data_IF_731773558648
#
_entry.id   IF_731773558648
#
_cell.length_a   1.000
_cell.length_b   1.000
_cell.length_c   1.000
_cell.angle_alpha   90.00
_cell.angle_beta   90.00
_cell.angle_gamma   90.00
#
_symmetry.space_group_name_H-M   'P 1'
#
loop_
_entity.id
_entity.type
_entity.pdbx_description
1 polymer ?
#
# COMPACT_ATOMS: atom_id res chain seq x y z
N UNK A 1 -7.52 -33.86 -19.04
CA UNK A 1 -7.13 -33.24 -20.05
C UNK A 1 -7.90 -32.37 -20.35
N UNK A 2 -8.40 -31.51 -20.02
CA UNK A 2 -9.29 -30.77 -20.89
C UNK A 2 -8.56 -30.31 -22.37
N UNK A 3 -9.13 -31.21 -23.45
CA UNK A 3 -8.65 -31.08 -24.93
C UNK A 3 -8.85 -29.79 -25.72
N UNK A 4 -7.69 -29.68 -26.07
CA UNK A 4 -7.66 -28.33 -27.02
C UNK A 4 -8.61 -28.06 -28.02
N UNK A 5 -9.84 -26.86 -28.44
CA UNK A 5 -10.31 -27.30 -29.52
C UNK A 5 -9.77 -27.09 -30.75
N UNK A 6 -10.35 -27.86 -31.69
CA UNK A 6 -10.39 -27.91 -33.06
C UNK A 6 -9.82 -26.00 -33.27
N UNK A 7 -11.14 -25.59 -33.00
CA UNK A 7 -11.52 -24.26 -33.42
C UNK A 7 -10.14 -22.98 -32.81
N UNK A 8 -9.66 -23.39 -31.43
CA UNK A 8 -8.70 -22.76 -31.68
C UNK A 8 -7.48 -22.76 -31.92
N UNK A 9 -7.11 -23.88 -32.28
CA UNK A 9 -5.74 -24.18 -33.20
C UNK A 9 -6.54 -23.72 -34.56
N UNK A 10 -6.86 -24.03 -35.11
CA UNK A 10 -7.63 -22.89 -36.86
C UNK A 10 -7.48 -21.44 -36.49
N UNK A 11 -7.82 -21.08 -35.06
CA UNK A 11 -7.97 -19.59 -35.40
C UNK A 11 -6.68 -18.90 -34.76
N UNK A 12 -5.35 -20.12 -33.90
CA UNK A 12 -4.30 -19.48 -34.75
C UNK A 12 -3.53 -19.43 -35.31
N UNK A 13 -3.78 -20.78 -36.02
CA UNK A 13 -3.23 -21.21 -37.48
C UNK A 13 -3.59 -19.98 -38.70
N UNK A 14 -4.86 -19.79 -38.53
CA UNK A 14 -4.78 -18.01 -39.15
C UNK A 14 -4.30 -17.27 -39.17
N UNK A 15 -4.53 -16.84 -37.62
CA UNK A 15 -3.61 -15.45 -36.81
C UNK A 15 -2.33 -15.68 -37.33
N UNK A 16 -1.61 -16.74 -37.69
CA UNK A 16 -0.37 -16.69 -37.95
C UNK A 16 0.00 -16.81 -39.43
N UNK A 17 -0.60 -17.32 -40.41
CA UNK A 17 -0.73 -17.38 -41.81
C UNK A 17 -0.57 -15.96 -42.08
N UNK A 18 -1.64 -15.15 -41.53
CA UNK A 18 -1.63 -13.59 -41.60
C UNK A 18 -1.02 -12.63 -41.16
N UNK A 19 -0.21 -12.63 -39.97
CA UNK A 19 0.33 -12.31 -39.16
C UNK A 19 0.82 -10.92 -39.55
N UNK A 20 1.58 -10.55 -40.99
CA UNK A 20 1.92 -9.49 -40.96
C UNK A 20 0.75 -8.42 -41.44
N UNK A 21 -0.52 -9.03 -42.09
CA UNK A 21 -1.42 -8.35 -42.43
C UNK A 21 -2.51 -7.87 -41.80
N UNK A 22 -2.49 -8.49 -40.23
CA UNK A 22 -3.17 -7.57 -38.94
C UNK A 22 -2.43 -6.66 -38.60
N UNK A 23 -1.23 -6.88 -38.73
CA UNK A 23 -0.11 -5.60 -38.05
C UNK A 23 -0.27 -4.92 -39.24
N UNK A 24 -0.73 -4.59 -40.27
CA UNK A 24 -0.87 -4.08 -41.35
C UNK A 24 -1.81 -2.18 -40.90
N UNK A 25 -1.61 -1.15 -41.22
CA UNK A 25 -2.52 -0.18 -40.93
C UNK A 25 -4.05 -0.30 -41.24
N UNK A 26 -4.38 -0.75 -41.95
CA UNK A 26 -5.79 -1.50 -42.30
C UNK A 26 -6.76 -2.18 -41.15
N UNK A 27 -5.74 -2.68 -40.76
CA UNK A 27 -6.59 -3.78 -39.33
C UNK A 27 -6.47 -3.34 -37.78
N UNK A 28 -8.11 -2.79 -37.77
CA UNK A 28 -7.93 -1.96 -36.57
C UNK A 28 -8.54 -3.39 -35.14
N UNK A 29 -8.98 -2.23 -34.26
CA UNK A 29 -9.60 -2.97 -32.62
C UNK A 29 -10.69 -3.38 -32.96
N UNK A 30 -11.93 -3.35 -34.19
CA UNK A 30 -13.12 -3.66 -33.79
C UNK A 30 -13.21 -5.26 -34.56
N UNK A 31 -12.22 -5.59 -35.89
CA UNK A 31 -12.20 -6.76 -36.52
C UNK A 31 -11.33 -7.17 -35.84
N UNK A 32 -10.21 -6.91 -34.87
CA UNK A 32 -9.57 -7.63 -33.84
C UNK A 32 -10.36 -8.24 -32.90
N UNK A 33 -11.13 -7.49 -32.23
CA UNK A 33 -12.33 -8.04 -31.55
C UNK A 33 -13.52 -9.22 -31.88
N UNK A 34 -13.74 -9.03 -33.30
CA UNK A 34 -14.85 -9.89 -33.81
C UNK A 34 -14.13 -11.23 -34.58
N UNK A 35 -12.92 -11.19 -34.93
CA UNK A 35 -12.68 -12.07 -35.51
C UNK A 35 -11.55 -12.79 -34.67
N UNK A 36 -11.28 -12.82 -33.42
CA UNK A 36 -10.24 -13.22 -32.82
C UNK A 36 -10.71 -13.53 -31.51
N UNK A 37 -10.93 -12.43 -30.75
CA UNK A 37 -11.09 -12.33 -29.48
C UNK A 37 -12.52 -12.69 -29.16
N UNK A 38 -13.52 -12.03 -29.56
CA UNK A 38 -15.14 -12.87 -29.47
C UNK A 38 -14.96 -14.32 -29.86
N UNK A 39 -14.20 -14.91 -30.44
CA UNK A 39 -14.67 -16.52 -30.96
C UNK A 39 -13.42 -17.17 -29.66
N UNK A 40 -12.60 -16.44 -29.32
CA UNK A 40 -11.66 -16.82 -28.00
C UNK A 40 -12.40 -17.20 -26.51
N UNK A 41 -13.16 -16.22 -26.55
CA UNK A 41 -14.05 -16.24 -25.15
C UNK A 41 -15.56 -16.83 -25.40
N UNK A 42 -16.18 -17.25 -26.49
CA UNK A 42 -16.96 -18.32 -26.81
C UNK A 42 -16.10 -19.52 -26.71
N UNK A 43 -15.14 -19.39 -26.70
CA UNK A 43 -14.31 -21.00 -26.81
C UNK A 43 -14.40 -21.45 -24.94
N UNK A 44 -14.18 -20.17 -24.31
CA UNK A 44 -14.30 -20.01 -23.05
C UNK A 44 -15.44 -20.41 -22.16
N UNK A 45 -16.67 -20.55 -23.05
CA UNK A 45 -18.02 -20.53 -22.63
C UNK A 45 -18.94 -19.17 -22.66
N UNK A 46 -18.28 -18.14 -22.47
CA UNK A 46 -19.09 -17.01 -22.68
C UNK A 46 -19.88 -16.84 -23.79
N UNK A 47 -21.68 -16.55 -23.58
CA UNK A 47 -22.39 -15.72 -24.38
C UNK A 47 -21.68 -14.30 -25.27
N UNK A 48 -20.81 -14.23 -25.81
CA UNK A 48 -20.22 -12.58 -26.21
C UNK A 48 -21.21 -12.05 -27.48
N UNK A 49 -21.84 -12.66 -27.83
CA UNK A 49 -22.63 -12.28 -29.03
C UNK A 49 -24.10 -12.48 -28.33
N UNK A 50 -24.62 -12.61 -27.14
CA UNK A 50 -26.01 -12.64 -26.59
C UNK A 50 -26.76 -13.24 -27.10
N UNK A 51 -26.30 -14.45 -27.96
CA UNK A 51 -27.13 -15.60 -28.94
C UNK A 51 -28.46 -16.51 -27.94
N UNK A 52 -28.18 -16.62 -26.35
CA UNK A 52 -29.42 -16.71 -25.55
C UNK A 52 -30.69 -15.56 -25.78
N UNK A 53 -30.13 -14.40 -26.37
CA UNK A 53 -31.26 -13.59 -26.85
C UNK A 53 -31.30 -12.95 -25.26
N UNK A 54 -30.69 -13.06 -24.00
CA UNK A 54 -30.98 -12.16 -23.15
C UNK A 54 -30.97 -10.27 -23.11
N UNK A 55 -31.61 -10.14 -22.07
CA UNK A 55 -32.15 -8.40 -22.15
C UNK A 55 -30.38 -7.62 -21.80
N UNK A 56 -30.75 -7.27 -22.06
CA UNK A 56 -29.15 -6.33 -21.49
C UNK A 56 -28.72 -6.46 -20.70
N UNK A 57 -29.52 -6.64 -18.80
CA UNK A 57 -29.10 -6.63 -17.53
C UNK A 57 -28.71 -7.75 -17.43
N UNK A 58 -29.39 -8.88 -18.23
CA UNK A 58 -29.12 -10.20 -18.00
C UNK A 58 -27.74 -11.08 -18.85
N UNK A 59 -26.94 -9.86 -19.82
CA UNK A 59 -26.34 -10.13 -20.54
C UNK A 59 -24.81 -10.69 -19.56
N UNK A 60 -24.09 -11.69 -19.69
CA UNK A 60 -22.96 -11.67 -19.06
C UNK A 60 -21.77 -11.40 -19.80
N UNK A 61 -21.84 -11.00 -21.26
CA UNK A 61 -20.60 -10.14 -21.83
C UNK A 61 -21.23 -8.61 -22.05
N UNK A 62 -21.02 -7.63 -21.48
CA UNK A 62 -21.29 -6.33 -22.05
C UNK A 62 -20.01 -5.64 -22.69
N UNK A 63 -20.27 -5.51 -23.84
CA UNK A 63 -19.77 -4.56 -24.84
C UNK A 63 -19.91 -3.10 -24.25
N UNK A 64 -18.76 -2.29 -24.27
CA UNK A 64 -18.55 -0.78 -24.18
C UNK A 64 -19.42 -0.19 -22.68
N UNK A 65 -19.15 -1.29 -21.76
CA UNK A 65 -19.96 -0.90 -20.46
C UNK A 65 -19.67 0.82 -19.96
N UNK A 66 -20.31 1.42 -20.09
CA UNK A 66 -20.17 2.58 -19.55
C UNK A 66 -19.71 3.15 -17.87
N UNK A 67 -18.89 2.93 -17.65
CA UNK A 67 -18.45 3.15 -16.08
C UNK A 67 -18.35 4.99 -16.05
N UNK A 68 -18.66 5.10 -15.12
CA UNK A 68 -18.56 7.08 -14.78
C UNK A 68 -16.91 6.99 -13.55
N UNK A 69 -16.24 7.78 -13.99
CA UNK A 69 -15.16 8.08 -12.73
C UNK A 69 -14.81 9.05 -13.52
N UNK A 70 -14.45 9.94 -12.12
CA UNK A 70 -14.10 11.11 -12.02
C UNK A 70 -13.19 11.58 -13.05
N UNK A 71 -13.41 12.55 -13.73
CA UNK A 71 -12.46 12.91 -15.13
C UNK A 71 -13.00 12.32 -16.49
N UNK A 72 -13.61 11.87 -16.93
CA UNK A 72 -14.29 11.31 -17.71
C UNK A 72 -15.29 10.41 -17.84
N UNK A 73 -16.12 9.56 -18.69
CA UNK A 73 -17.07 8.04 -19.54
C UNK A 73 -15.75 7.66 -20.02
N UNK A 74 -14.96 6.59 -20.43
CA UNK A 74 -14.54 5.55 -20.98
C UNK A 74 -14.73 4.61 -20.45
N UNK A 75 -15.46 3.44 -21.09
CA UNK A 75 -16.10 2.12 -20.95
C UNK A 75 -14.85 0.82 -21.54
N UNK A 76 -14.80 0.20 -20.70
CA UNK A 76 -14.02 -1.30 -21.43
C UNK A 76 -14.59 -1.56 -22.62
N UNK A 77 -13.64 -2.54 -23.27
CA UNK A 77 -14.28 -3.22 -24.48
C UNK A 77 -15.24 -4.02 -24.17
N UNK A 78 -15.00 -4.78 -22.98
CA UNK A 78 -15.88 -5.91 -22.59
C UNK A 78 -15.94 -5.99 -21.03
N UNK A 79 -17.16 -6.07 -20.29
CA UNK A 79 -17.36 -6.58 -18.93
C UNK A 79 -17.89 -7.81 -19.17
N UNK A 80 -16.95 -8.54 -18.59
CA UNK A 80 -17.60 -10.46 -18.11
C UNK A 80 -18.19 -10.21 -16.40
N UNK A 81 -19.43 -10.68 -16.49
CA UNK A 81 -20.71 -10.79 -15.22
C UNK A 81 -21.45 -12.31 -15.51
N UNK A 82 -21.35 -12.46 -14.15
CA UNK A 82 -22.46 -13.54 -13.69
C UNK A 82 -23.26 -13.27 -12.68
N UNK A 83 -24.90 -13.26 -13.03
CA UNK A 83 -26.15 -12.99 -11.88
C UNK A 83 -25.77 -11.73 -11.81
N UNK A 84 -25.16 -10.75 -12.97
CA UNK A 84 -25.07 -9.60 -12.83
C UNK A 84 -23.65 -8.77 -11.57
N UNK A 85 -23.04 -9.40 -11.55
CA UNK A 85 -21.74 -9.04 -10.54
C UNK A 85 -21.01 -9.08 -11.84
N UNK A 86 -19.97 -8.02 -11.64
CA UNK A 86 -18.76 -7.89 -12.56
C UNK A 86 -17.49 -8.44 -11.95
N UNK A 87 -16.87 -9.89 -12.85
CA UNK A 87 -15.84 -10.23 -12.71
C UNK A 87 -14.64 -10.16 -13.01
N UNK A 88 -14.35 -9.77 -14.19
CA UNK A 88 -13.54 -8.91 -14.78
C UNK A 88 -13.16 -8.02 -15.83
N UNK A 89 -12.44 -7.20 -16.24
CA UNK A 89 -12.50 -6.34 -18.17
C UNK A 89 -11.73 -6.98 -18.28
N UNK A 90 -11.78 -6.69 -20.12
CA UNK A 90 -11.55 -7.12 -21.52
C UNK A 90 -11.16 -5.61 -21.89
N UNK A 91 -9.63 -5.25 -22.32
CA UNK A 91 -9.34 -4.11 -22.91
C UNK A 91 -8.09 -5.01 -24.21
N UNK A 92 -9.23 -5.00 -25.09
CA UNK A 92 -8.85 -5.07 -26.72
C UNK A 92 -7.56 -4.16 -27.29
N UNK A 93 -6.86 -4.55 -27.97
CA UNK A 93 -6.16 -3.45 -28.89
C UNK A 93 -5.92 -4.37 -30.57
N UNK A 94 -5.43 -3.17 -31.34
CA UNK A 94 -5.28 -3.77 -32.51
C UNK A 94 -3.93 -4.85 -32.30
N UNK A 95 -3.57 -5.49 -32.90
CA UNK A 95 -1.94 -6.31 -33.33
C UNK A 95 -0.93 -5.51 -33.49
N UNK A 96 -0.69 -4.70 -33.86
CA UNK A 96 0.20 -3.66 -34.13
C UNK A 96 0.79 -2.99 -32.67
N UNK A 97 -0.06 -2.81 -32.14
CA UNK A 97 0.27 -2.30 -30.71
C UNK A 97 1.36 -3.23 -29.51
N UNK A 98 2.19 -2.86 -29.14
CA UNK A 98 3.03 -3.89 -27.94
C UNK A 98 2.35 -3.80 -26.74
N UNK A 99 2.21 -4.74 -26.59
CA UNK A 99 1.05 -4.98 -25.01
C UNK A 99 2.63 -5.24 -24.10
N UNK A 100 3.34 -5.84 -24.32
CA UNK A 100 4.87 -6.29 -23.18
C UNK A 100 5.25 -5.12 -23.26
N UNK A 101 5.53 -3.72 -23.57
CA UNK A 101 6.72 -3.08 -23.63
C UNK A 101 5.72 -1.34 -23.54
N UNK A 102 4.43 -1.16 -24.13
CA UNK A 102 3.42 -0.16 -24.04
C UNK A 102 2.66 0.15 -22.85
N UNK A 103 2.94 0.88 -21.49
CA UNK A 103 2.69 1.29 -20.93
C UNK A 103 1.01 2.28 -20.99
N UNK A 104 0.63 2.83 -21.78
CA UNK A 104 -0.51 3.22 -22.51
C UNK A 104 -1.98 2.37 -21.83
N UNK A 105 -1.86 1.17 -22.87
CA UNK A 105 -3.22 0.22 -22.65
C UNK A 105 -3.13 -0.20 -21.32
N UNK A 106 -2.18 -0.57 -20.71
CA UNK A 106 -1.81 -1.34 -19.45
C UNK A 106 -2.09 -0.54 -18.11
N UNK A 107 -2.25 0.55 -18.03
CA UNK A 107 -2.13 1.81 -17.23
C UNK A 107 -4.02 2.60 -17.15
N UNK A 108 -4.27 2.12 -18.76
CA UNK A 108 -5.25 2.71 -19.20
C UNK A 108 -6.26 1.53 -18.80
N UNK A 109 -6.03 0.18 -18.68
CA UNK A 109 -7.08 -0.73 -17.97
C UNK A 109 -6.99 -0.98 -16.15
N UNK A 110 -6.19 -0.97 -15.58
CA UNK A 110 -5.49 -1.18 -14.63
C UNK A 110 -6.55 0.28 -13.89
N UNK A 111 -6.25 1.02 -14.44
CA UNK A 111 -7.27 2.61 -13.78
C UNK A 111 -8.54 2.39 -13.52
N UNK A 112 -9.28 1.74 -14.53
CA UNK A 112 -10.63 1.24 -14.44
C UNK A 112 -11.06 -0.01 -13.70
N UNK A 113 -10.46 -0.60 -14.43
CA UNK A 113 -10.71 -2.42 -13.04
C UNK A 113 -10.37 -2.00 -11.26
N UNK A 114 -9.45 -1.12 -10.72
CA UNK A 114 -9.49 -0.54 -10.05
C UNK A 114 -10.14 0.59 -9.40
N UNK A 115 -10.71 1.13 -10.12
CA UNK A 115 -11.49 2.24 -9.29
C UNK A 115 -13.02 1.76 -9.03
N UNK A 116 -12.96 0.42 -9.84
CA UNK A 116 -14.51 -0.52 -9.33
C UNK A 116 -14.22 -1.76 -8.55
N UNK A 117 -12.95 -1.92 -8.00
CA UNK A 117 -12.52 -2.99 -7.18
C UNK A 117 -12.43 -4.18 -7.97
N UNK A 118 -11.97 -4.03 -8.88
CA UNK A 118 -11.83 -5.79 -9.81
C UNK A 118 -10.80 -6.19 -9.19
N UNK A 119 -10.13 -7.86 -9.62
CA UNK A 119 -9.32 -8.34 -8.87
C UNK A 119 -8.54 -8.37 -9.69
N UNK A 120 -8.90 -8.75 -11.18
CA UNK A 120 -8.09 -9.19 -11.95
C UNK A 120 -8.72 -8.80 -13.61
N UNK A 121 -7.94 -8.11 -14.21
CA UNK A 121 -8.45 -7.88 -15.79
C UNK A 121 -7.93 -8.46 -17.00
N UNK A 122 -8.08 -8.32 -18.25
CA UNK A 122 -7.22 -9.14 -19.17
C UNK A 122 -6.98 -7.80 -20.39
N UNK A 123 -5.74 -7.43 -20.82
CA UNK A 123 -5.60 -6.93 -21.76
C UNK A 123 -5.17 -7.75 -23.33
N UNK A 124 -5.60 -7.93 -24.60
CA UNK A 124 -5.20 -8.57 -25.65
C UNK A 124 -5.13 -7.71 -26.72
N UNK A 125 -4.13 -7.89 -27.71
CA UNK A 125 -4.82 -7.91 -29.28
C UNK A 125 -4.84 -8.97 -29.55
N UNK A 126 -5.24 -10.30 -29.15
CA UNK A 126 -5.01 -11.82 -29.51
C UNK A 126 -3.44 -12.39 -29.83
N UNK A 127 -2.70 -11.52 -30.46
CA UNK A 127 -1.10 -12.11 -30.68
C UNK A 127 -0.63 -11.83 -29.28
N UNK A 128 -0.68 -11.27 -28.50
CA UNK A 128 -0.40 -10.93 -27.21
C UNK A 128 -1.97 -10.67 -26.24
N UNK A 129 -1.30 -11.62 -25.06
CA UNK A 129 -2.49 -11.70 -23.81
C UNK A 129 -2.10 -11.56 -22.57
N UNK A 130 -2.14 -10.56 -21.80
CA UNK A 130 -1.70 -10.13 -20.43
C UNK A 130 -2.55 -10.36 -19.64
N UNK A 131 -2.37 -11.07 -18.33
CA UNK A 131 -3.89 -10.84 -16.57
C UNK A 131 -2.41 -9.46 -16.04
N UNK A 132 -3.50 -8.83 -15.88
CA UNK A 132 -3.13 -7.74 -14.21
C UNK A 132 -3.84 -8.00 -13.32
N UNK A 133 -3.05 -7.64 -12.11
CA UNK A 133 -3.93 -7.82 -10.70
C UNK A 133 -3.76 -6.01 -10.63
N UNK A 134 -5.18 -6.21 -10.69
CA UNK A 134 -5.99 -5.11 -10.42
C UNK A 134 -6.28 -4.21 -9.04
N UNK A 135 -5.97 -4.87 -8.40
CA UNK A 135 -5.56 -4.36 -6.89
C UNK A 135 -4.97 -3.43 -6.38
N UNK A 136 -3.57 -3.08 -6.92
CA UNK A 136 -2.07 -2.79 -7.15
C UNK A 136 -2.97 -1.29 -7.94
N UNK A 137 -2.90 -0.34 -6.94
CA UNK A 137 -2.99 1.15 -7.70
C UNK A 137 -2.12 1.23 -8.72
N UNK A 138 -2.79 1.88 -9.87
CA UNK A 138 -2.11 2.34 -11.19
C UNK A 138 -1.50 3.73 -10.79
N UNK A 139 0.34 3.21 -11.05
CA UNK A 139 0.58 5.05 -11.16
C UNK A 139 0.93 5.26 -12.72
N UNK A 140 0.43 6.71 -13.35
CA UNK A 140 0.85 7.27 -14.58
C UNK A 140 1.88 6.93 -14.98
N UNK A 141 3.12 6.56 -14.09
CA UNK A 141 4.50 6.34 -14.15
C UNK A 141 4.98 4.62 -14.72
N UNK A 142 3.91 4.05 -14.09
CA UNK A 142 3.98 2.07 -14.67
C UNK A 142 5.18 1.98 -15.59
N UNK A 143 5.75 0.71 -15.71
CA UNK A 143 5.63 0.73 -16.93
C UNK A 143 4.43 -0.37 -17.30
N UNK A 144 4.85 -1.37 -18.40
CA UNK A 144 3.87 -2.23 -18.79
C UNK A 144 3.78 -3.88 -18.42
N UNK A 145 4.61 -3.44 -17.53
CA UNK A 145 4.99 -5.08 -16.68
C UNK A 145 4.27 -4.92 -15.25
N UNK A 146 3.97 -3.77 -14.45
CA UNK A 146 3.81 -3.39 -13.51
C UNK A 146 2.37 -4.35 -12.94
N UNK A 147 1.84 -4.49 -12.19
CA UNK A 147 1.32 -5.39 -11.84
C UNK A 147 0.53 -6.63 -12.93
N UNK A 148 1.92 -6.81 -13.88
CA UNK A 148 1.31 -8.15 -14.89
C UNK A 148 1.83 -9.16 -14.38
N UNK A 149 0.42 -10.01 -13.77
CA UNK A 149 0.76 -11.68 -13.29
C UNK A 149 0.93 -12.63 -14.60
N UNK A 150 0.40 -12.56 -15.87
CA UNK A 150 0.58 -13.26 -16.38
C UNK A 150 0.88 -12.40 -17.94
N UNK A 151 1.91 -13.57 -19.16
CA UNK A 151 1.92 -12.84 -20.33
C UNK A 151 2.83 -13.91 -20.87
N UNK A 152 1.70 -13.93 -22.36
CA UNK A 152 2.33 -14.81 -23.30
C UNK A 152 1.24 -14.33 -24.84
N UNK A 153 2.12 -14.54 -25.91
CA UNK A 153 1.99 -15.00 -26.92
C UNK A 153 0.90 -15.91 -28.02
N UNK A 154 0.46 -15.41 -28.83
CA UNK A 154 -0.65 -16.92 -29.32
C UNK A 154 -0.30 -17.72 -29.43
N UNK A 155 0.76 -17.99 -29.86
CA UNK A 155 1.67 -19.30 -30.13
C UNK A 155 1.81 -20.27 -29.06
N UNK A 156 1.49 -19.24 -27.84
CA UNK A 156 1.56 -20.47 -26.13
C UNK A 156 -0.11 -20.69 -25.94
N UNK A 157 -0.79 -20.30 -26.99
CA UNK A 157 -2.47 -20.57 -26.77
C UNK A 157 -2.47 -22.25 -26.09
N UNK A 158 -2.25 -23.17 -26.96
CA UNK A 158 -2.24 -24.37 -26.82
C UNK A 158 -1.51 -24.98 -25.50
N UNK A 159 -0.27 -24.37 -24.70
CA UNK A 159 0.19 -24.57 -23.83
C UNK A 159 -0.43 -23.62 -22.22
N UNK A 160 -1.31 -22.43 -22.88
CA UNK A 160 -1.72 -21.86 -21.44
C UNK A 160 -3.71 -22.81 -21.43
N UNK A 161 -4.00 -23.16 -22.68
CA UNK A 161 -5.51 -23.31 -23.14
C UNK A 161 -5.96 -23.98 -21.40
N UNK A 162 -5.59 -25.11 -20.74
CA UNK A 162 -5.86 -24.85 -19.25
C UNK A 162 -5.98 -24.30 -18.04
N UNK A 163 -4.62 -22.97 -18.27
CA UNK A 163 -4.85 -21.98 -17.46
C UNK A 163 -5.83 -21.29 -17.89
N UNK A 164 -6.55 -20.67 -19.03
CA UNK A 164 -7.56 -19.79 -19.62
C UNK A 164 -8.73 -20.80 -18.98
N UNK A 165 -8.86 -21.94 -19.24
CA UNK A 165 -10.18 -23.15 -18.93
C UNK A 165 -10.38 -22.93 -17.40
N UNK A 166 -9.44 -22.96 -16.71
CA UNK A 166 -9.35 -23.34 -15.36
C UNK A 166 -9.68 -21.63 -14.53
N UNK A 167 -9.38 -20.92 -15.27
CA UNK A 167 -9.51 -19.58 -14.32
C UNK A 167 -10.55 -18.37 -15.22
N UNK A 168 -10.45 -18.43 -16.19
CA UNK A 168 -11.58 -17.51 -16.65
C UNK A 168 -12.51 -18.40 -17.62
N UNK A 169 -13.04 -19.69 -18.04
CA UNK A 169 -14.08 -19.82 -18.35
C UNK A 169 -15.20 -19.39 -17.26
N UNK A 170 -16.30 -19.42 -18.33
CA UNK A 170 -17.49 -19.52 -17.34
C UNK A 170 -17.66 -19.97 -16.53
N UNK A 171 -17.88 -21.61 -16.34
CA UNK A 171 -17.97 -22.50 -15.80
C UNK A 171 -16.77 -22.24 -14.51
N UNK A 172 -15.56 -22.27 -14.77
CA UNK A 172 -14.83 -22.16 -13.85
C UNK A 172 -14.93 -21.07 -12.41
N UNK A 173 -15.17 -20.00 -12.99
CA UNK A 173 -15.91 -18.60 -12.60
C UNK A 173 -17.24 -18.95 -11.23
N UNK A 174 -17.95 -19.93 -11.83
CA UNK A 174 -18.78 -20.28 -11.42
C UNK A 174 -18.45 -21.14 -10.58
N UNK A 175 -17.41 -22.29 -10.12
CA UNK A 175 -16.56 -22.89 -9.81
C UNK A 175 -15.57 -22.33 -8.29
N UNK A 176 -15.94 -20.64 -8.39
CA UNK A 176 -14.83 -20.28 -7.90
C UNK A 176 -13.58 -19.96 -7.74
N UNK A 177 -12.80 -20.39 -9.70
CA UNK A 177 -11.88 -20.32 -9.13
C UNK A 177 -11.06 -19.19 -9.88
N UNK A 178 -11.79 -18.25 -10.39
CA UNK A 178 -11.17 -17.11 -10.44
C UNK A 178 -11.08 -16.32 -8.94
N UNK A 179 -11.54 -16.58 -8.05
CA UNK A 179 -11.50 -15.49 -6.99
C UNK A 179 -10.66 -16.50 -6.02
N UNK A 180 -10.24 -17.74 -6.35
CA UNK A 180 -9.23 -18.30 -5.49
C UNK A 180 -8.13 -17.75 -6.05
N UNK A 181 -7.72 -17.60 -7.70
CA UNK A 181 -6.55 -17.82 -8.20
C UNK A 181 -5.84 -16.46 -7.71
N UNK A 182 -6.90 -15.11 -8.25
CA UNK A 182 -6.87 -14.20 -7.48
C UNK A 182 -6.27 -13.72 -6.32
N UNK A 183 -6.62 -14.71 -5.37
CA UNK A 183 -6.34 -14.97 -4.28
C UNK A 183 -4.76 -15.80 -3.54
N UNK A 184 -4.35 -16.67 -4.43
CA UNK A 184 -3.16 -17.13 -5.11
C UNK A 184 -1.91 -16.79 -5.61
N UNK A 185 -2.71 -15.66 -6.39
CA UNK A 185 -1.64 -14.80 -6.96
C UNK A 185 -0.75 -13.87 -6.05
N UNK A 186 -1.44 -13.72 -4.80
CA UNK A 186 -1.00 -12.70 -3.73
C UNK A 186 -0.16 -13.41 -3.12
N UNK A 187 -0.33 -15.06 -2.48
CA UNK A 187 0.55 -15.99 -1.97
C UNK A 187 1.85 -16.05 -2.44
N UNK A 188 1.34 -16.60 -3.67
CA UNK A 188 3.00 -16.71 -4.59
C UNK A 188 4.14 -15.60 -4.86
N UNK A 189 3.30 -14.56 -4.98
CA UNK A 189 4.04 -12.85 -5.01
C UNK A 189 4.87 -12.86 -3.53
N UNK A 190 3.93 -13.34 -2.15
CA UNK A 190 4.46 -13.21 -1.08
C UNK A 190 4.96 -14.44 -0.64
N UNK A 191 5.26 -15.28 -1.19
CA UNK A 191 6.12 -17.01 -1.24
C UNK A 191 7.29 -16.68 -1.95
N UNK A 192 7.00 -16.33 -3.02
CA UNK A 192 8.03 -16.24 -4.14
C UNK A 192 9.49 -14.99 -3.42
N UNK A 193 8.82 -14.09 -2.96
CA UNK A 193 9.56 -12.77 -1.79
C UNK A 193 10.24 -13.21 -0.15
N UNK A 194 9.57 -14.57 0.09
CA UNK A 194 9.81 -15.51 1.15
C UNK A 194 10.59 -16.89 0.78
N UNK A 195 10.67 -16.71 -0.32
CA UNK A 195 11.59 -18.35 -0.53
C UNK A 195 12.88 -17.81 -1.19
N UNK A 196 13.03 -16.63 -1.49
CA UNK A 196 14.66 -16.26 -1.41
C UNK A 196 15.84 -15.94 -0.73
N UNK A 197 14.95 -16.38 0.85
CA UNK A 197 15.44 -16.04 2.19
C UNK A 197 16.45 -17.25 2.15
N UNK A 198 15.61 -18.32 1.99
CA UNK A 198 15.91 -20.22 2.04
C UNK A 198 17.30 -20.75 1.88
N UNK A 199 17.46 -20.19 0.19
CA UNK A 199 19.00 -21.09 -0.56
C UNK A 199 20.21 -20.19 -0.78
N UNK A 200 20.91 -20.88 0.55
CA UNK A 200 22.12 -20.20 0.17
C UNK A 200 23.03 -20.62 -1.29
N UNK A 201 22.67 -21.11 -2.16
CA UNK A 201 23.33 -21.71 -3.10
C UNK A 201 22.87 -21.46 -4.34
N UNK A 202 22.39 -20.23 -4.81
CA UNK A 202 22.18 -19.15 -5.98
C UNK A 202 22.95 -18.25 -5.91
N UNK A 203 23.82 -18.22 -7.05
CA UNK A 203 25.12 -17.58 -7.10
C UNK A 203 24.31 -16.29 -7.92
N UNK A 204 23.60 -15.53 -7.06
CA UNK A 204 23.25 -13.86 -8.04
C UNK A 204 22.55 -12.76 -6.80
N UNK A 205 21.97 -12.86 -6.17
CA UNK A 205 21.31 -12.10 -5.08
C UNK A 205 21.58 -12.25 -3.66
N UNK A 206 21.85 -11.20 -3.14
CA UNK A 206 22.73 -11.10 -1.93
C UNK A 206 21.17 -10.82 -0.92
N UNK A 207 22.06 -11.05 0.04
CA UNK A 207 20.56 -11.28 1.41
C UNK A 207 20.35 -9.84 1.30
N UNK A 208 20.65 -8.85 0.99
CA UNK A 208 20.32 -7.26 1.17
C UNK A 208 19.50 -7.05 -0.17
N UNK A 209 19.68 -7.42 -1.08
CA UNK A 209 19.16 -7.34 -2.38
C UNK A 209 17.32 -7.78 -2.68
N UNK A 210 17.55 -9.37 -1.80
CA UNK A 210 16.26 -9.66 -1.89
C UNK A 210 15.65 -9.36 -0.48
N UNK A 211 15.63 -8.79 0.93
CA UNK A 211 14.96 -7.83 1.61
C UNK A 211 14.77 -6.28 1.13
N UNK A 212 15.17 -6.05 0.41
CA UNK A 212 14.66 -4.23 -0.73
C UNK A 212 13.82 -5.06 -1.57
N UNK A 213 13.55 -6.12 -2.20
CA UNK A 213 12.54 -6.98 -3.35
C UNK A 213 11.13 -6.89 -2.39
N UNK A 214 11.66 -7.57 -1.12
CA UNK A 214 10.40 -7.57 0.09
C UNK A 214 10.07 -6.27 0.31
N UNK A 215 11.17 -5.21 0.79
CA UNK A 215 10.33 -3.85 0.99
C UNK A 215 9.26 -3.27 0.24
N UNK A 216 10.24 -3.78 -1.33
CA UNK A 216 9.23 -3.11 -2.53
C UNK A 216 8.28 -3.46 -2.34
N UNK A 217 7.58 -4.82 -2.20
CA UNK A 217 6.47 -5.51 -2.25
C UNK A 217 5.73 -5.40 -1.14
N UNK A 218 6.25 -4.73 -0.14
CA UNK A 218 5.12 -4.53 1.28
C UNK A 218 5.04 -2.86 0.66
N UNK A 219 5.44 -1.72 0.41
CA UNK A 219 5.32 -1.19 0.05
C UNK A 219 3.98 -0.74 -1.32
N UNK A 220 4.04 -1.62 -2.12
CA UNK A 220 3.32 -1.84 -3.20
C UNK A 220 1.89 -1.97 -2.48
N UNK A 221 1.69 -3.25 -1.67
CA UNK A 221 0.66 -3.93 -1.20
C UNK A 221 0.16 -2.70 0.09
N UNK A 222 0.99 -2.13 0.60
CA UNK A 222 0.81 -0.88 1.64
C UNK A 222 0.04 0.49 1.05
N UNK A 223 0.21 0.42 -0.03
CA UNK A 223 0.37 2.00 -1.18
C UNK A 223 1.03 2.96 -0.63
N UNK A 224 2.00 3.16 -0.16
CA UNK A 224 3.17 3.86 0.42
C UNK A 224 4.51 3.37 0.26
N UNK A 225 5.75 3.93 0.01
CA UNK A 225 6.98 3.81 0.17
C UNK A 225 7.48 3.57 1.23
N UNK A 226 8.21 1.91 1.35
CA UNK A 226 9.08 1.54 2.82
C UNK A 226 10.31 2.07 2.48
N UNK A 227 10.93 2.46 2.97
CA UNK A 227 12.75 2.34 2.68
C UNK A 227 13.28 1.31 3.31
N UNK A 228 12.46 1.25 5.04
CA UNK A 228 12.86 0.28 5.90
C UNK A 228 11.90 0.18 6.75
N UNK A 229 11.81 -0.77 7.65
CA UNK A 229 11.30 -0.85 8.86
C UNK A 229 12.57 -1.38 10.13
N UNK A 230 12.06 -1.29 11.38
CA UNK A 230 13.07 -1.60 12.04
C UNK A 230 12.56 -1.96 13.40
N UNK A 231 13.19 -2.97 14.53
CA UNK A 231 12.53 -3.75 15.63
C UNK A 231 13.58 -3.08 16.33
N UNK A 232 12.86 -2.70 17.17
CA UNK A 232 13.85 -2.40 18.45
C UNK A 232 13.37 -2.96 19.72
N UNK A 233 14.43 -3.90 20.53
CA UNK A 233 14.01 -4.75 21.42
C UNK A 233 14.49 -3.91 22.86
N UNK A 234 13.44 -3.26 22.99
CA UNK A 234 13.01 -2.53 24.35
C UNK A 234 12.40 -3.31 25.41
N UNK A 235 13.02 -4.02 26.89
CA UNK A 235 11.87 -4.83 27.39
C UNK A 235 10.90 -4.05 27.83
N UNK A 236 10.01 -4.19 27.93
CA UNK A 236 9.09 -5.80 28.09
C UNK A 236 8.49 -6.13 26.60
N UNK A 237 8.29 -5.29 26.11
CA UNK A 237 7.81 -5.53 24.16
C UNK A 237 8.46 -4.70 23.20
N UNK A 238 9.16 -5.56 22.08
CA UNK A 238 9.47 -5.23 20.95
C UNK A 238 8.56 -3.69 20.44
N UNK A 239 9.81 -2.90 20.05
CA UNK A 239 8.51 -1.69 19.44
C UNK A 239 9.14 -1.57 17.81
N UNK A 240 8.35 -1.62 17.00
CA UNK A 240 8.35 -1.18 15.67
C UNK A 240 8.18 0.38 15.06
N UNK A 241 9.08 0.52 14.07
CA UNK A 241 9.09 2.06 13.42
C UNK A 241 9.20 1.49 11.95
N UNK A 242 8.87 2.51 11.38
CA UNK A 242 9.17 2.46 9.33
C UNK A 242 10.13 3.94 8.89
N UNK A 243 10.89 3.55 8.25
CA UNK A 243 10.91 5.03 7.55
C UNK A 243 10.13 5.26 5.83
N UNK A 244 9.39 5.67 6.24
CA UNK A 244 8.87 5.94 4.48
C UNK A 244 8.83 7.06 3.89
N UNK A 245 8.98 7.10 2.72
CA UNK A 245 8.81 8.28 1.39
C UNK A 245 10.68 9.47 2.33
N UNK A 246 11.83 8.33 2.05
CA UNK A 246 12.77 9.38 2.18
C UNK A 246 13.42 9.78 3.43
N UNK A 247 12.55 10.05 4.18
CA UNK A 247 12.89 10.12 5.83
C UNK A 247 11.61 10.11 6.86
N UNK A 248 10.46 10.63 6.25
CA UNK A 248 9.40 10.01 7.28
C UNK A 248 9.24 8.90 8.41
N UNK A 249 9.26 9.24 9.35
CA UNK A 249 9.30 8.17 10.36
C UNK A 249 7.56 7.65 11.09
N UNK A 250 7.42 6.69 10.28
CA UNK A 250 5.96 5.94 10.98
C UNK A 250 6.47 5.13 12.64
N UNK A 251 5.35 5.99 13.46
CA UNK A 251 5.89 4.86 14.65
C UNK A 251 4.60 3.88 15.05
N UNK A 252 4.89 2.95 14.94
CA UNK A 252 4.37 1.96 14.80
C UNK A 252 3.75 1.61 16.30
N UNK A 253 4.70 1.14 16.67
CA UNK A 253 4.63 0.63 18.20
C UNK A 253 4.63 -1.13 18.11
N UNK A 254 4.33 -1.51 19.04
CA UNK A 254 3.81 -3.40 19.54
C UNK A 254 3.13 -3.74 18.36
N UNK A 255 3.97 -4.89 18.67
CA UNK A 255 3.04 -5.89 17.34
C UNK A 255 1.20 -5.75 17.44
N UNK A 256 0.55 -5.79 18.62
CA UNK A 256 -0.60 -5.74 18.84
C UNK A 256 -1.29 -4.36 17.87
N UNK A 257 -0.60 -3.62 17.46
CA UNK A 257 -0.70 -2.40 16.51
C UNK A 257 -0.77 -3.09 15.15
N UNK A 258 0.50 -3.79 14.86
CA UNK A 258 0.86 -4.10 13.83
C UNK A 258 -0.52 -5.62 12.88
N UNK A 259 -0.60 -6.06 14.32
CA UNK A 259 -1.98 -7.33 13.89
C UNK A 259 -3.09 -7.20 13.37
N UNK A 260 -3.34 -5.64 13.89
CA UNK A 260 -4.87 -4.80 14.06
C UNK A 260 -4.95 -3.97 13.19
N UNK A 261 -5.36 -4.30 11.56
CA UNK A 261 -5.14 -3.39 10.55
C UNK A 261 -5.82 -1.81 10.50
N UNK A 262 -6.89 -1.65 11.75
CA UNK A 262 -7.44 -0.34 11.75
C UNK A 262 -6.14 0.35 12.82
N UNK A 263 -5.69 -0.01 13.54
CA UNK A 263 -4.86 0.76 14.62
C UNK A 263 -3.49 0.77 13.49
N UNK A 264 -2.68 -0.35 12.83
CA UNK A 264 -1.84 0.54 12.21
C UNK A 264 -1.70 1.10 10.97
N UNK A 265 -2.96 1.07 10.38
CA UNK A 265 -3.75 2.22 9.02
C UNK A 265 -4.01 3.65 9.95
N UNK A 266 -4.37 3.31 11.03
CA UNK A 266 -4.02 4.74 12.11
C UNK A 266 -2.94 5.94 12.04
N UNK A 267 -1.68 5.08 12.34
CA UNK A 267 -0.33 5.19 12.75
C UNK A 267 -0.18 5.79 11.07
N UNK A 268 0.14 5.01 10.17
CA UNK A 268 -0.05 5.38 8.76
C UNK A 268 -0.13 6.14 8.03
N UNK A 269 -1.89 6.96 8.48
CA UNK A 269 -2.59 7.84 8.14
C UNK A 269 -2.24 9.03 8.85
N UNK A 270 -1.94 9.22 9.92
CA UNK A 270 -1.38 10.33 11.07
C UNK A 270 0.00 10.69 10.67
N UNK A 271 0.52 9.85 9.68
CA UNK A 271 1.86 10.41 9.63
C UNK A 271 2.69 10.46 8.27
N UNK A 272 1.96 9.33 7.13
CA UNK A 272 1.66 9.35 5.83
C UNK A 272 0.89 10.53 5.21
N UNK A 273 -0.28 10.59 5.40
CA UNK A 273 -1.38 11.36 5.54
C UNK A 273 -2.56 10.82 4.26
N UNK A 274 -1.79 9.55 3.81
CA UNK A 274 -2.46 8.24 2.86
C UNK A 274 -2.93 7.63 3.72
N UNK A 275 -4.39 6.92 3.59
CA UNK A 275 -5.31 5.57 3.64
C UNK A 275 -4.23 4.41 3.01
N UNK A 276 -4.23 3.49 3.91
CA UNK A 276 -3.75 2.10 3.07
C UNK A 276 -5.33 1.78 2.37
N UNK A 277 -4.90 0.55 1.45
CA UNK A 277 -6.10 -0.46 1.15
C UNK A 277 -6.80 -0.71 2.81
N UNK A 278 -8.12 -1.76 1.99
CA UNK A 278 -8.89 -2.46 3.15
C UNK A 278 -8.26 -4.19 2.59
N UNK A 279 -8.25 -4.53 3.96
CA UNK A 279 -8.04 -5.84 3.79
C UNK A 279 -8.82 -6.55 4.28
N UNK A 280 -9.24 -8.14 3.92
CA UNK A 280 -9.78 -8.81 5.01
C UNK A 280 -9.16 -9.31 5.99
N UNK A 281 -9.51 -10.06 6.69
CA UNK A 281 -8.68 -10.32 7.96
C UNK A 281 -7.96 -11.23 7.56
N UNK A 282 -7.64 -12.29 6.87
CA UNK A 282 -6.75 -13.14 5.83
C UNK A 282 -5.69 -12.26 5.20
N UNK A 283 -6.18 -11.57 4.50
CA UNK A 283 -4.74 -10.67 3.55
C UNK A 283 -4.20 -9.91 4.63
N UNK A 284 -5.00 -9.45 6.00
CA UNK A 284 -3.99 -8.54 6.84
C UNK A 284 -3.38 -9.55 7.77
N UNK A 285 -3.48 -10.36 8.15
CA UNK A 285 -2.91 -11.86 8.97
C UNK A 285 -1.25 -11.80 7.99
N UNK A 286 -1.34 -12.12 6.11
CA UNK A 286 -0.17 -12.00 6.19
C UNK A 286 0.73 -11.05 5.99
N UNK A 287 0.12 -9.55 5.08
CA UNK A 287 0.97 -8.53 5.55
C UNK A 287 1.40 -8.18 7.00
N UNK A 288 0.87 -8.67 7.84
CA UNK A 288 0.89 -8.05 9.24
C UNK A 288 2.72 -8.97 9.49
N UNK A 289 2.37 -10.12 9.16
CA UNK A 289 3.35 -11.58 9.28
C UNK A 289 4.64 -11.01 8.57
N UNK A 290 4.79 -9.94 7.04
CA UNK A 290 5.60 -9.62 6.33
C UNK A 290 5.96 -8.04 7.06
N UNK A 291 5.19 -7.72 7.74
CA UNK A 291 5.88 -6.36 8.02
C UNK A 291 6.91 -6.86 9.48
N UNK A 292 6.39 -7.62 10.28
CA UNK A 292 7.32 -8.08 11.39
C UNK A 292 8.62 -9.05 10.48
N UNK A 293 9.07 -10.23 9.22
CA UNK A 293 9.59 -10.27 8.43
C UNK A 293 10.95 -9.33 8.52
N UNK A 294 10.23 -8.16 7.80
CA UNK A 294 11.36 -7.32 7.01
C UNK A 294 11.59 -6.25 7.95
N UNK A 295 11.13 -6.53 9.53
CA UNK A 295 11.95 -5.53 9.78
C UNK A 295 13.65 -5.84 10.54
N UNK A 296 14.41 -5.02 10.18
CA UNK A 296 15.48 -5.56 10.91
C UNK A 296 15.91 -5.20 12.20
N UNK A 297 16.75 -6.28 12.99
CA UNK A 297 16.67 -5.89 14.18
C UNK A 297 17.88 -4.39 14.37
N UNK A 298 17.37 -3.49 14.96
CA UNK A 298 18.17 -2.48 15.00
C UNK A 298 19.78 -2.94 15.67
N UNK A 299 20.85 -3.44 14.96
CA UNK A 299 22.44 -3.54 14.94
C UNK A 299 22.79 -2.17 15.17
N UNK A 300 22.92 -1.17 16.35
CA UNK A 300 23.43 0.06 16.53
C UNK A 300 22.53 1.19 16.04
N UNK A 301 21.16 0.77 15.81
CA UNK A 301 21.25 2.40 15.54
C UNK A 301 20.63 3.10 17.05
N UNK A 302 21.59 3.91 17.92
CA UNK A 302 21.78 4.04 19.05
C UNK A 302 20.35 5.31 18.66
N UNK A 303 19.74 5.28 20.00
CA UNK A 303 18.94 6.04 21.15
C UNK A 303 19.10 7.66 19.77
N UNK A 304 20.59 8.08 19.45
CA UNK A 304 20.48 9.45 19.26
C UNK A 304 19.47 10.02 18.29
N UNK A 305 19.19 9.34 16.94
CA UNK A 305 18.33 10.18 15.87
C UNK A 305 17.25 10.45 16.52
N UNK A 306 16.52 10.02 17.52
CA UNK A 306 15.29 10.10 17.92
C UNK A 306 15.04 11.10 19.34
N UNK A 307 16.18 10.65 20.48
CA UNK A 307 16.70 11.68 21.24
C UNK A 307 16.95 13.21 20.77
N UNK A 308 17.69 13.28 19.27
CA UNK A 308 18.10 14.46 19.03
C UNK A 308 16.77 15.26 18.94
N UNK A 309 15.61 14.59 17.99
CA UNK A 309 14.40 15.13 17.59
C UNK A 309 14.07 15.86 19.17
N UNK A 310 13.69 14.92 19.70
CA UNK A 310 13.20 15.08 20.94
C UNK A 310 13.57 16.57 21.75
N UNK A 311 14.99 16.22 21.80
CA UNK A 311 15.81 17.54 22.71
C UNK A 311 15.56 18.19 21.94
N UNK A 312 15.92 18.55 20.75
CA UNK A 312 15.14 19.66 19.58
C UNK A 312 14.03 20.19 20.00
N UNK A 313 13.54 19.54 20.46
CA UNK A 313 11.67 20.60 20.59
C UNK A 313 11.41 20.82 21.67
N UNK A 314 12.49 20.22 23.21
CA UNK A 314 12.70 20.38 24.34
C UNK A 314 13.20 21.91 24.24
N UNK A 315 14.56 21.66 23.29
CA UNK A 315 15.25 23.21 22.98
C UNK A 315 14.87 24.45 22.40
N UNK A 316 13.83 24.57 21.33
CA UNK A 316 13.33 24.79 20.70
C UNK A 316 12.02 25.53 21.06
N UNK A 317 11.11 24.79 21.89
CA UNK A 317 9.96 25.03 23.58
C UNK A 317 10.86 26.69 24.35
N UNK A 318 11.93 25.67 24.91
CA UNK A 318 12.49 27.01 25.80
C UNK A 318 13.28 27.74 25.22
N UNK A 319 13.40 28.07 23.55
CA UNK A 319 13.91 29.22 23.05
C UNK A 319 12.54 30.00 23.41
N UNK A 320 11.62 29.57 22.77
CA UNK A 320 10.41 30.36 22.28
C UNK A 320 9.41 30.97 23.79
N UNK A 321 9.86 29.75 25.16
CA UNK A 321 9.23 30.37 26.03
C UNK A 321 9.72 31.14 26.73
N UNK A 322 8.78 32.19 27.49
CA UNK A 322 9.46 32.64 28.80
C UNK A 322 9.58 31.97 30.23
N UNK A 323 10.88 31.54 30.58
CA UNK A 323 11.02 30.51 32.26
C UNK A 323 10.62 31.73 32.64
N UNK A 324 9.48 31.39 33.95
CA UNK A 324 9.23 32.40 34.90
C UNK A 324 9.86 31.48 36.07
N UNK A 325 10.34 32.66 36.75
CA UNK A 325 11.08 32.74 38.12
C UNK A 325 10.11 32.59 39.06
N UNK A 326 8.71 32.65 39.47
CA UNK A 326 7.79 32.24 40.76
C UNK A 326 6.84 31.10 39.23
N UNK A 327 6.80 29.48 40.18
CA UNK A 327 6.61 28.52 39.62
C UNK A 327 4.85 28.64 39.93
N UNK A 328 4.18 29.07 41.05
CA UNK A 328 2.59 29.57 41.27
C UNK A 328 2.39 30.40 39.84
N UNK A 329 2.91 31.41 39.40
CA UNK A 329 2.98 32.57 37.99
C UNK A 329 2.91 31.46 36.71
N UNK A 330 4.10 31.08 36.86
CA UNK A 330 4.27 30.35 35.26
C UNK A 330 3.43 29.53 35.14
N UNK A 331 3.33 28.45 36.28
CA UNK A 331 1.80 27.52 35.96
C UNK A 331 0.45 27.94 35.77
N UNK A 332 0.24 29.21 35.88
CA UNK A 332 -1.31 29.96 36.05
C UNK A 332 -1.21 30.21 34.44
N UNK A 333 -0.19 30.48 33.67
CA UNK A 333 -0.10 30.77 32.53
C UNK A 333 0.50 30.00 31.87
N UNK A 334 0.62 28.30 32.20
CA UNK A 334 0.78 27.33 31.40
C UNK A 334 2.27 27.44 30.79
N UNK A 335 3.38 27.66 30.95
CA UNK A 335 4.42 28.27 31.13
C UNK A 335 5.87 27.55 31.42
N UNK A 336 6.46 27.51 31.24
CA UNK A 336 7.94 26.38 31.72
C UNK A 336 7.93 27.51 32.90
N UNK A 337 9.01 26.90 34.23
CA UNK A 337 9.64 27.51 35.01
C UNK A 337 10.54 26.77 35.70
N UNK A 338 11.56 28.04 36.48
CA UNK A 338 12.29 27.32 37.60
C UNK A 338 12.09 27.19 38.98
N UNK A 339 12.45 26.00 39.59
CA UNK A 339 12.28 26.13 40.66
C UNK A 339 13.87 24.64 41.31
N UNK A 340 14.34 25.06 42.54
CA UNK A 340 15.17 24.10 42.83
C UNK A 340 16.34 24.13 41.70
N UNK A 341 16.70 25.06 41.01
CA UNK A 341 17.77 25.33 39.93
C UNK A 341 17.34 24.10 39.35
N UNK A 342 16.13 23.99 38.68
CA UNK A 342 16.06 23.05 37.19
C UNK A 342 14.76 24.00 36.90
N UNK A 343 14.69 23.71 35.27
CA UNK A 343 13.57 24.38 34.83
C UNK A 343 12.45 23.13 34.68
N UNK A 344 11.41 23.44 34.97
CA UNK A 344 10.56 22.72 34.87
C UNK A 344 9.65 22.97 33.51
N UNK A 345 8.35 21.79 32.89
CA UNK A 345 7.55 22.07 32.03
C UNK A 345 6.95 21.07 32.16
N UNK A 346 5.54 21.55 31.67
CA UNK A 346 4.17 20.71 31.29
C UNK A 346 4.07 20.24 30.11
N UNK A 347 3.05 18.54 30.13
CA UNK A 347 2.86 18.29 29.01
C UNK A 347 2.30 19.19 28.35
N UNK A 348 1.24 19.66 29.13
CA UNK A 348 -0.28 20.42 28.42
C UNK A 348 0.50 21.66 27.44
N UNK A 349 1.60 22.38 28.37
CA UNK A 349 2.41 23.38 27.39
C UNK A 349 2.83 23.20 26.32
N UNK A 350 4.06 22.20 26.68
CA UNK A 350 4.90 21.46 25.67
C UNK A 350 3.93 21.07 24.50
N UNK A 351 2.68 20.31 24.60
CA UNK A 351 1.57 19.87 23.57
C UNK A 351 1.00 20.87 22.84
N UNK A 352 0.11 21.73 23.32
CA UNK A 352 0.33 23.10 22.71
C UNK A 352 0.77 23.84 22.16
N UNK A 353 2.33 23.97 22.52
CA UNK A 353 3.52 24.44 21.49
C UNK A 353 3.69 23.51 20.35
N UNK A 354 3.65 22.65 20.39
CA UNK A 354 4.09 21.52 19.35
C UNK A 354 2.64 21.42 18.34
N UNK A 355 1.80 21.74 18.60
CA UNK A 355 0.70 21.50 18.22
C UNK A 355 0.37 22.99 16.98
N UNK A 356 0.91 23.65 17.83
CA UNK A 356 0.45 25.40 16.95
C UNK A 356 1.99 25.91 16.02
N UNK A 357 3.28 24.96 16.70
CA UNK A 357 4.22 25.72 16.02
C UNK A 357 5.02 24.22 15.02
N UNK A 358 4.52 23.55 15.07
CA UNK A 358 4.97 22.57 14.38
C UNK A 358 3.74 21.31 13.60
N UNK A 359 2.56 21.94 13.85
CA UNK A 359 1.14 21.35 13.73
C UNK A 359 1.64 19.58 14.14
N UNK A 360 2.04 18.99 14.79
CA UNK A 360 2.35 18.24 15.80
C UNK A 360 1.20 17.57 16.62
N UNK A 361 0.21 16.72 16.63
CA UNK A 361 -0.61 16.23 17.82
C UNK A 361 -0.03 15.00 18.74
N UNK A 362 0.43 15.02 19.87
CA UNK A 362 1.55 14.14 20.46
C UNK A 362 0.25 13.66 21.37
N UNK A 363 0.01 12.47 21.79
CA UNK A 363 -0.67 11.79 22.70
C UNK A 363 0.25 12.11 23.93
N UNK A 364 -0.56 12.33 25.16
CA UNK A 364 0.17 12.50 26.78
C UNK A 364 1.03 11.32 26.87
N UNK A 365 0.61 10.40 27.18
CA UNK A 365 1.85 9.07 27.08
C UNK A 365 2.54 8.95 26.53
N UNK A 366 3.04 9.17 25.11
CA UNK A 366 3.77 9.43 24.19
C UNK A 366 4.76 10.20 24.29
N UNK A 367 3.92 11.43 24.58
CA UNK A 367 5.10 12.35 24.84
C UNK A 367 6.04 12.28 26.14
N UNK A 368 5.36 12.19 27.17
CA UNK A 368 6.04 11.70 28.46
C UNK A 368 6.79 10.63 28.51
N UNK A 369 6.78 9.84 27.52
CA UNK A 369 7.93 8.29 26.99
C UNK A 369 9.08 9.33 26.22
N UNK A 370 8.74 10.70 26.19
CA UNK A 370 9.97 10.93 24.58
C UNK A 370 10.87 11.84 25.35
N UNK A 371 10.17 12.43 26.58
CA UNK A 371 10.52 13.17 27.51
C UNK A 371 11.69 12.27 28.57
N UNK A 372 11.22 11.27 28.86
CA UNK A 372 11.33 10.43 29.44
C UNK A 372 13.28 10.13 28.76
N UNK A 373 13.02 9.41 27.83
CA UNK A 373 14.36 8.92 26.80
C UNK A 373 15.17 10.17 27.05
N UNK A 374 14.56 11.19 26.71
CA UNK A 374 16.02 12.37 26.81
C UNK A 374 16.30 12.89 28.10
N UNK A 375 15.92 12.16 29.22
CA UNK A 375 16.85 12.39 30.57
C UNK A 375 15.35 13.25 31.52
N UNK A 376 14.31 13.73 31.01
CA UNK A 376 13.38 14.13 31.66
C UNK A 376 13.10 13.74 32.61
N UNK A 377 12.51 14.26 33.80
CA UNK A 377 11.79 12.92 35.24
C UNK A 377 10.75 13.93 35.93
N UNK A 378 9.83 12.97 35.72
CA UNK A 378 8.46 13.18 36.43
C UNK A 378 8.55 13.67 37.70
N UNK A 379 7.97 14.84 38.07
CA UNK A 379 7.52 15.21 39.56
C UNK A 379 5.97 15.59 40.15
N UNK A 380 5.42 15.62 41.04
CA UNK A 380 4.72 15.66 41.26
C UNK A 380 5.03 17.11 42.01
N UNK A 381 4.08 18.45 42.03
CA UNK A 381 4.16 19.45 42.66
C UNK A 381 2.70 20.12 43.31
N UNK A 382 2.85 21.06 44.34
CA UNK A 382 1.53 21.33 44.72
C UNK A 382 1.63 23.02 44.29
N UNK A 383 1.11 23.58 43.49
CA UNK A 383 0.83 24.93 43.22
C UNK A 383 -0.20 25.69 43.50
N UNK A 384 -0.22 27.08 44.45
CA UNK A 384 -1.20 28.11 44.76
C UNK A 384 -1.89 28.77 43.50
N UNK A 385 -2.92 28.56 43.18
CA UNK A 385 -3.45 29.69 41.97
C UNK A 385 -3.88 31.32 42.55
N UNK A 386 -2.64 32.11 41.99
CA UNK A 386 -3.30 33.45 42.24
C UNK A 386 -4.35 33.71 42.26
N UNK A 387 -5.39 33.47 41.15
CA UNK A 387 -6.82 33.71 41.16
C UNK A 387 -8.03 33.28 42.25
N UNK A 388 -7.61 31.89 42.27
CA UNK A 388 -8.37 31.51 43.58
C UNK A 388 -7.69 31.08 44.94
N UNK A 389 -6.58 31.48 45.07
CA UNK A 389 -5.71 30.94 46.72
C UNK A 389 -5.49 29.43 46.55
N UNK A 390 -6.35 28.44 45.85
CA UNK A 390 -6.91 27.13 45.82
C UNK A 390 -5.19 26.50 45.58
N UNK A 391 -5.06 25.25 46.27
CA UNK A 391 -3.74 24.05 45.88
C UNK A 391 -4.29 23.68 44.82
N UNK A 392 -3.52 23.22 43.94
CA UNK A 392 -3.51 22.24 42.84
C UNK A 392 -2.75 21.56 42.64
N UNK A 393 -2.59 19.94 42.25
CA UNK A 393 -1.32 19.00 42.20
C UNK A 393 -1.18 18.78 40.74
N UNK A 394 -0.01 18.99 40.44
CA UNK A 394 0.04 19.17 39.04
C UNK A 394 1.39 18.15 39.00
N UNK A 395 1.61 17.01 37.66
CA UNK A 395 2.74 16.58 37.15
C UNK A 395 3.37 17.17 36.07
N UNK A 396 4.85 17.42 36.71
CA UNK A 396 5.75 18.64 36.28
C UNK A 396 6.83 18.03 35.27
N UNK A 397 8.10 18.24 34.44
CA UNK A 397 9.13 17.36 33.89
C UNK A 397 10.15 18.18 34.22
N UNK A 398 11.31 17.62 34.57
CA UNK A 398 12.41 18.59 34.98
C UNK A 398 13.29 18.34 33.89
N UNK A 399 13.62 19.17 32.78
CA UNK A 399 14.62 19.34 32.34
C UNK A 399 15.83 19.62 32.27
N UNK A 400 16.96 18.19 31.91
CA UNK A 400 18.12 18.51 32.14
C UNK A 400 19.17 19.37 31.77
N UNK A 401 19.88 19.88 32.37
CA UNK A 401 20.73 21.22 32.06
C UNK A 401 21.46 21.61 30.82
N UNK A 402 21.81 20.43 30.25
CA UNK A 402 21.84 20.26 28.47
C UNK A 402 21.36 20.22 27.65
N UNK A 403 19.75 20.77 27.92
CA UNK A 403 18.49 20.91 26.70
C UNK A 403 18.19 22.15 27.29
N UNK A 404 18.33 22.96 28.03
CA UNK A 404 18.37 24.24 28.87
C UNK A 404 19.12 25.02 27.79
N UNK A 405 18.69 25.98 26.94
CA UNK A 405 19.43 26.67 25.95
C UNK A 405 20.24 27.93 26.77
N UNK A 406 21.19 28.17 26.45
CA UNK A 406 22.23 28.93 26.79
C UNK A 406 22.48 30.50 27.03
N UNK A 407 20.81 30.89 26.66
CA UNK A 407 20.60 32.29 26.98
C UNK A 407 19.95 32.13 28.32
N UNK A 408 19.31 31.39 28.45
CA UNK A 408 18.42 31.08 30.36
C UNK A 408 19.40 30.22 31.55
N UNK A 409 20.96 30.18 31.16
CA UNK A 409 21.90 30.03 32.48
C UNK A 409 22.36 31.11 32.90
N UNK A 410 21.68 31.20 34.57
CA UNK A 410 22.08 32.21 34.92
C UNK A 410 23.03 31.77 35.73
#
# INVERSE_FOLDING_TARGET
>A
MENLPDELVQLIDRFKEHLEQYKGAWYDEANTRTDFIDRLFELLGWDVANTAGYAEQYREVIREDKVSIEGGTKAPDYCFRIGGSRKFFLEAKKPSVDLRSDPSPAYQLRRYAYSIRLPLSILTNFREFAVYDTRIKPNPNDGASAARIQYFTFEAYPDKWAFLTSTFSREAILHGAFDKYAEESIEDLISQSCSTLGDPETPGTTTAEAHQEMLGHLSDMLGFHIDRIVKDDVDPDPMFWMEVNGSRRVRIGTVDVIVQLRKFSNKVLSTVGEMIPDFDRQQWRKIATLIVKCAETAEGITDGQFEDSTKSFVREYLLAAKIGEDANEAMTLGGPFLKDDYVYISLESLKKWLYYTRHQDIKDQTLAQYLSNVGCASKQFTFTLRSTGKQVGRRVWSVPPELVPHSHRS
#
